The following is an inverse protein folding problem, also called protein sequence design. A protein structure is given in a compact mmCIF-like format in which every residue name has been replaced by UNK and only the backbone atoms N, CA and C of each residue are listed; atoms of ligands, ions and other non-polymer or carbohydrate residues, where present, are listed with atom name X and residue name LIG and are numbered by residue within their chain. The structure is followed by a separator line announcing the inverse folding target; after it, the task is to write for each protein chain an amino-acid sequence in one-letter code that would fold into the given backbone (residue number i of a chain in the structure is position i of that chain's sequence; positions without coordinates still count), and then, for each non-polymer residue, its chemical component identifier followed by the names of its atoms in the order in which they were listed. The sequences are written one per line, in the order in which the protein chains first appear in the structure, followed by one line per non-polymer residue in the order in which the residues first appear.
data_IF_483214325757
#
_entry.id   IF_483214325757
#
_cell.length_a   1.000
_cell.length_b   1.000
_cell.length_c   1.000
_cell.angle_alpha   90.00
_cell.angle_beta   90.00
_cell.angle_gamma   90.00
#
_symmetry.space_group_name_H-M   'P 1'
#
loop_
_entity.id
_entity.type
_entity.pdbx_description
1 polymer ?
#
# COMPACT_ATOMS: atom_id res chain seq x y z
N UNK A 1 7.34 5.57 0.75
CA UNK A 1 8.45 5.29 -0.50
C UNK A 1 8.93 4.40 -0.40
N UNK A 2 9.76 2.96 -1.03
CA UNK A 2 10.54 1.71 -0.59
C UNK A 2 11.78 1.94 -1.52
N UNK A 3 12.61 1.82 -1.27
CA UNK A 3 14.26 1.90 -2.07
C UNK A 3 14.51 0.39 -1.51
N UNK A 4 15.42 0.06 -2.59
CA UNK A 4 16.33 -0.81 -1.84
C UNK A 4 17.70 -0.85 -3.20
N UNK A 5 18.95 -0.97 -2.72
CA UNK A 5 19.88 -0.80 -3.82
C UNK A 5 19.76 -1.99 -5.00
N UNK A 6 20.22 -1.53 -6.28
CA UNK A 6 20.04 -2.20 -7.35
C UNK A 6 18.00 -2.54 -7.90
N UNK A 7 17.40 -1.75 -7.34
CA UNK A 7 15.88 -1.47 -7.82
C UNK A 7 15.46 -0.28 -7.93
N UNK A 8 14.78 -0.57 -8.77
CA UNK A 8 13.35 1.12 -8.80
C UNK A 8 13.07 1.38 -7.79
N UNK A 9 12.59 2.82 -7.55
CA UNK A 9 12.03 3.35 -6.33
C UNK A 9 10.74 2.95 -6.50
N UNK A 10 9.73 2.72 -5.26
CA UNK A 10 8.97 2.66 -5.20
C UNK A 10 7.96 3.55 -4.83
N UNK A 11 7.19 4.42 -5.37
CA UNK A 11 6.36 5.41 -4.85
C UNK A 11 4.70 4.87 -4.84
N UNK A 12 4.18 4.71 -3.72
CA UNK A 12 3.06 4.20 -3.71
C UNK A 12 2.29 4.47 -1.87
N UNK A 13 0.99 4.22 -2.24
CA UNK A 13 0.06 4.63 -0.79
C UNK A 13 -0.16 2.68 -0.90
N UNK A 14 -1.27 3.01 0.47
CA UNK A 14 -1.76 1.37 0.34
C UNK A 14 -3.09 1.83 1.25
N UNK A 15 -4.38 1.31 1.09
CA UNK A 15 -5.76 1.98 1.28
C UNK A 15 -6.28 1.48 2.63
N UNK A 16 -6.97 1.47 3.32
CA UNK A 16 -7.69 0.84 4.47
C UNK A 16 -9.50 0.32 3.60
N UNK A 17 -9.04 -1.51 3.41
CA UNK A 17 -10.35 -1.80 2.42
C UNK A 17 -11.43 -1.00 3.98
N UNK A 18 -12.86 -0.78 3.02
CA UNK A 18 -13.89 -0.01 3.49
C UNK A 18 -13.74 1.40 4.15
N UNK A 19 -12.70 2.57 3.61
CA UNK A 19 -12.62 3.61 3.64
C UNK A 19 -13.38 3.48 3.00
N UNK A 20 -13.93 5.13 3.16
CA UNK A 20 -15.64 5.96 2.58
C UNK A 20 -15.14 6.62 1.48
N UNK A 21 -14.03 6.77 1.34
CA UNK A 21 -13.02 7.90 0.24
C UNK A 21 -12.54 7.12 -0.70
N UNK A 22 -12.26 5.65 -1.04
CA UNK A 22 -11.75 4.94 -1.73
C UNK A 22 -12.58 4.88 -3.38
N UNK A 23 -13.96 5.00 -3.53
CA UNK A 23 -14.45 5.31 -4.61
C UNK A 23 -14.84 6.47 -5.15
N UNK A 24 -14.64 7.83 -4.19
CA UNK A 24 -14.20 9.27 -4.43
C UNK A 24 -12.89 9.53 -4.64
N UNK A 25 -12.23 8.85 -4.66
CA UNK A 25 -10.86 9.42 -4.78
C UNK A 25 -10.73 10.76 -6.12
N UNK A 26 -10.19 11.56 -5.68
CA UNK A 26 -10.27 12.88 -6.13
C UNK A 26 -9.67 12.91 -7.47
N UNK A 27 -7.95 12.25 -6.83
CA UNK A 27 -6.78 11.86 -7.87
C UNK A 27 -6.54 10.78 -8.76
N UNK A 28 -7.49 9.55 -8.73
CA UNK A 28 -8.11 8.64 -9.66
C UNK A 28 -6.39 7.56 -9.59
N UNK A 29 -5.79 7.48 -8.05
CA UNK A 29 -4.63 7.09 -7.67
C UNK A 29 -5.02 6.00 -6.44
N UNK A 30 -6.08 5.56 -6.30
CA UNK A 30 -6.79 3.80 -5.60
C UNK A 30 -6.97 3.20 -7.04
N UNK A 31 -5.55 1.72 -6.28
CA UNK A 31 -5.89 0.58 -7.15
C UNK A 31 -6.26 -0.22 -5.97
N UNK A 32 -7.23 -1.34 -6.42
CA UNK A 32 -8.06 -2.38 -5.72
C UNK A 32 -6.48 -3.61 -5.25
N UNK A 33 -5.46 -3.57 -6.25
CA UNK A 33 -3.96 -3.77 -5.57
C UNK A 33 -3.57 -3.50 -4.17
N UNK A 34 -4.02 -2.03 -4.06
CA UNK A 34 -3.54 -1.41 -3.06
C UNK A 34 -4.58 -1.35 -1.68
N UNK A 35 -5.35 -2.13 -1.93
CA UNK A 35 -6.13 -2.23 -0.92
C UNK A 35 -6.08 -2.88 -0.01
N UNK A 36 -5.85 -3.04 1.21
CA UNK A 36 -6.11 -3.88 2.17
C UNK A 36 -6.95 -3.81 3.76
N UNK A 37 -6.83 -4.91 4.18
CA UNK A 37 -7.29 -5.21 5.53
C UNK A 37 -6.55 -4.90 6.87
N UNK A 38 -7.10 -4.37 7.58
CA UNK A 38 -6.31 -3.73 8.58
C UNK A 38 -7.14 -4.49 10.16
N UNK A 39 -6.02 -4.97 10.85
CA UNK A 39 -6.57 -6.15 10.95
C UNK A 39 -6.68 -5.65 13.11
N UNK A 40 -7.66 -5.09 13.74
CA UNK A 40 -7.42 -5.02 14.31
C UNK A 40 -6.60 -6.43 15.88
N UNK A 41 -6.15 -6.12 17.05
CA UNK A 41 -5.32 -6.68 17.61
C UNK A 41 -6.07 -6.57 19.24
N UNK A 42 -5.74 -7.75 20.13
CA UNK A 42 -6.29 -7.45 21.69
C UNK A 42 -5.58 -6.28 22.40
N UNK A 43 -4.57 -6.15 22.24
CA UNK A 43 -4.14 -4.72 22.68
C UNK A 43 -4.75 -3.22 22.14
N UNK A 44 -5.81 -3.59 21.23
CA UNK A 44 -6.29 -2.37 20.69
C UNK A 44 -4.74 -1.84 19.54
N UNK A 45 -4.04 -2.51 19.16
CA UNK A 45 -3.39 -1.90 17.86
C UNK A 45 -3.99 -2.41 16.74
N UNK A 46 -3.46 -1.74 15.69
CA UNK A 46 -3.68 -2.76 14.59
C UNK A 46 -3.09 -3.18 13.27
N UNK A 47 -3.03 -4.21 13.24
CA UNK A 47 -2.08 -4.63 12.31
C UNK A 47 -2.59 -4.82 10.72
N UNK A 48 -1.28 -4.57 9.95
CA UNK A 48 -1.10 -4.73 8.26
C UNK A 48 -0.50 -5.35 8.08
N UNK A 49 -0.76 -6.55 7.20
CA UNK A 49 0.48 -6.68 6.79
C UNK A 49 0.68 -6.90 4.98
N UNK A 50 1.82 -6.16 4.49
CA UNK A 50 1.39 -5.99 3.14
C UNK A 50 2.89 -6.04 2.40
N UNK A 51 2.88 -6.55 1.54
CA UNK A 51 4.21 -7.06 0.46
C UNK A 51 4.76 -6.26 -0.81
N UNK A 52 5.83 -5.81 -0.54
CA UNK A 52 5.78 -5.10 -1.90
C UNK A 52 7.37 -5.87 -2.89
N UNK A 53 6.70 -5.63 -4.27
CA UNK A 53 7.71 -6.46 -4.88
C UNK A 53 8.33 -5.05 -5.74
N UNK A 54 9.76 -5.18 -5.85
CA UNK A 54 10.13 -4.39 -6.60
C UNK A 54 10.97 -4.52 -8.14
N UNK A 55 10.72 -3.87 -9.04
CA UNK A 55 11.51 -4.03 -10.13
C UNK A 55 12.83 -3.74 -10.36
N UNK A 56 13.73 -4.40 -10.86
CA UNK A 56 15.34 -4.12 -11.12
C UNK A 56 15.73 -3.03 -11.63
N UNK A 57 16.82 -2.38 -11.03
CA UNK A 57 16.84 -0.72 -11.41
C UNK A 57 17.52 -1.24 -13.02
N UNK A 58 16.78 -0.42 -14.31
CA UNK A 58 17.40 -0.87 -15.43
C UNK A 58 18.93 0.19 -15.38
N UNK A 59 19.49 -0.71 -16.03
CA UNK A 59 21.11 -0.61 -16.04
C UNK A 59 21.12 0.29 -17.21
#
# INVERSE_FOLDING_TARGET
MIKAPGFETLTTHVFRNGDEYLESDAVFGVRESLIADWVEQPDNETLLNFDFVLNEGKA
#
